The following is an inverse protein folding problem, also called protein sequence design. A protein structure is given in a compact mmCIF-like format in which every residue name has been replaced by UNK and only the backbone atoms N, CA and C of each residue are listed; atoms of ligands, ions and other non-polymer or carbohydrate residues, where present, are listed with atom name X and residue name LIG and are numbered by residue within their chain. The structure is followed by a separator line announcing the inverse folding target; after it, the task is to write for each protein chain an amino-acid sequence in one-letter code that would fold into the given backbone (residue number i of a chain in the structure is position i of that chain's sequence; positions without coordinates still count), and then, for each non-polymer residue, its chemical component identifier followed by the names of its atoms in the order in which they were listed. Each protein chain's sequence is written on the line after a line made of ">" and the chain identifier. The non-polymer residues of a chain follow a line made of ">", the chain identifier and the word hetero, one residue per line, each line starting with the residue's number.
data_IF_204717713834
#
_entry.id   IF_204717713834
#
_cell.length_a   1.000
_cell.length_b   1.000
_cell.length_c   1.000
_cell.angle_alpha   90.00
_cell.angle_beta   90.00
_cell.angle_gamma   90.00
#
_symmetry.space_group_name_H-M   'P 1'
#
loop_
_entity.id
_entity.type
_entity.pdbx_description
1 polymer ?
#
# COMPACT_ATOMS: atom_id res chain seq x y z
N UNK A 1 -9.94 38.55 -4.03
CA UNK A 1 -9.57 37.33 -2.83
C UNK A 1 -10.11 35.83 -3.18
N UNK A 2 -10.89 35.73 -4.00
CA UNK A 2 -11.60 34.10 -3.14
C UNK A 2 -12.24 33.39 -4.37
N UNK A 3 -10.89 32.34 -4.84
CA UNK A 3 -11.39 31.78 -6.13
C UNK A 3 -10.37 30.57 -6.35
N UNK A 4 -10.41 29.62 -5.22
CA UNK A 4 -9.75 28.97 -4.96
C UNK A 4 -9.70 27.50 -5.41
N UNK A 5 -11.32 27.00 -5.77
CA UNK A 5 -12.26 25.47 -5.93
C UNK A 5 -13.82 26.10 -7.02
N UNK A 6 -13.88 25.65 -7.75
CA UNK A 6 -14.83 26.01 -8.34
C UNK A 6 -16.44 25.43 -8.36
N UNK A 7 -16.17 24.11 -7.20
CA UNK A 7 -17.57 23.67 -7.09
C UNK A 7 -17.05 23.03 -5.62
N UNK A 8 -18.09 22.49 -4.57
CA UNK A 8 -17.86 21.91 -3.90
C UNK A 8 -17.30 20.69 -3.90
N UNK A 9 -17.22 19.79 -5.15
CA UNK A 9 -16.62 18.71 -5.83
C UNK A 9 -15.15 19.02 -5.34
N UNK A 10 -14.73 20.05 -6.22
CA UNK A 10 -13.20 20.05 -6.12
C UNK A 10 -12.44 20.21 -4.82
N UNK A 11 -13.35 20.68 -4.02
CA UNK A 11 -13.34 20.92 -2.55
C UNK A 11 -12.65 19.76 -1.61
N UNK A 12 -13.70 18.74 -1.96
CA UNK A 12 -13.95 17.14 -1.18
C UNK A 12 -13.27 16.59 -2.12
N UNK A 13 -12.36 16.07 -3.37
CA UNK A 13 -11.18 15.35 -3.96
C UNK A 13 -9.94 16.70 -3.30
N UNK A 14 -10.01 17.73 -3.66
CA UNK A 14 -8.44 18.26 -2.76
C UNK A 14 -8.60 18.03 -1.23
N UNK A 15 -9.28 17.89 -0.74
CA UNK A 15 -9.05 17.57 0.63
C UNK A 15 -9.00 15.56 0.49
N UNK A 16 -9.60 14.64 -0.01
CA UNK A 16 -9.36 13.60 -0.26
C UNK A 16 -7.77 13.36 -0.39
N UNK A 17 -7.01 13.93 -1.39
CA UNK A 17 -5.56 13.90 -2.02
C UNK A 17 -5.08 14.36 -0.67
N UNK A 18 -4.92 14.96 -0.37
CA UNK A 18 -4.36 15.63 1.22
C UNK A 18 -4.45 14.53 1.86
N UNK A 19 -6.02 13.83 2.28
CA UNK A 19 -5.97 13.28 3.51
C UNK A 19 -5.16 11.57 2.74
N UNK A 20 -5.31 11.37 1.43
CA UNK A 20 -4.20 10.51 1.16
C UNK A 20 -2.70 10.34 1.34
N UNK A 21 -2.38 11.66 0.76
CA UNK A 21 -0.61 11.96 1.08
C UNK A 21 -0.33 12.04 2.47
N UNK A 22 -1.18 12.49 3.25
CA UNK A 22 -0.72 12.59 4.72
C UNK A 22 -0.56 11.35 5.83
N UNK A 23 -1.84 10.02 4.77
CA UNK A 23 -1.89 8.83 5.04
C UNK A 23 -0.33 8.08 4.48
N UNK A 24 0.18 8.52 3.32
CA UNK A 24 1.45 7.87 3.06
C UNK A 24 2.15 8.35 4.01
N UNK A 25 2.44 9.64 3.98
CA UNK A 25 3.37 9.95 5.29
C UNK A 25 3.12 9.15 6.54
N UNK A 26 2.22 8.98 7.25
CA UNK A 26 2.52 7.97 8.22
C UNK A 26 2.61 6.53 8.18
N UNK A 27 2.22 6.07 6.71
CA UNK A 27 3.23 5.10 6.33
C UNK A 27 4.04 4.57 6.63
N UNK A 28 5.08 5.66 5.55
CA UNK A 28 6.15 5.59 5.43
C UNK A 28 7.30 6.14 6.95
N UNK A 29 6.54 6.68 7.38
CA UNK A 29 7.26 7.07 8.98
C UNK A 29 6.75 5.34 10.06
N UNK A 30 5.66 4.97 9.92
CA UNK A 30 5.67 3.69 10.34
C UNK A 30 7.06 2.68 10.83
N UNK A 31 7.07 2.82 9.14
CA UNK A 31 8.28 1.63 8.28
C UNK A 31 9.74 2.00 8.34
N UNK A 32 9.84 3.68 8.78
CA UNK A 32 11.19 4.57 9.25
C UNK A 32 11.95 3.16 9.84
N UNK A 33 13.42 3.14 9.37
CA UNK A 33 14.60 2.21 10.04
C UNK A 33 14.08 0.67 9.25
N UNK A 34 13.27 0.24 9.22
CA UNK A 34 12.85 -1.01 8.36
C UNK A 34 13.85 -1.32 7.32
N UNK A 35 15.11 -1.96 7.22
CA UNK A 35 15.76 -2.38 6.23
C UNK A 35 15.19 -4.02 5.26
N UNK A 36 14.92 -4.48 6.24
CA UNK A 36 14.13 -5.82 5.75
C UNK A 36 12.80 -6.00 4.97
N UNK A 37 12.50 -6.19 3.25
CA UNK A 37 11.64 -5.70 2.30
C UNK A 37 10.91 -6.52 2.97
N UNK A 38 10.66 -8.03 3.66
CA UNK A 38 9.66 -8.66 4.12
C UNK A 38 8.82 -8.14 5.18
N UNK A 39 9.91 -7.58 6.21
CA UNK A 39 9.11 -6.76 7.58
C UNK A 39 8.53 -5.31 6.86
N UNK A 40 9.09 -4.69 6.37
CA UNK A 40 8.54 -3.06 5.87
C UNK A 40 7.21 -2.96 4.80
N UNK A 41 7.42 -3.89 4.22
CA UNK A 41 6.21 -4.12 2.88
C UNK A 41 4.80 -5.13 4.28
N UNK A 42 4.91 -6.07 5.18
CA UNK A 42 4.52 -6.57 6.07
C UNK A 42 3.41 -5.09 7.43
N UNK A 43 4.97 -4.86 7.98
CA UNK A 43 4.49 -3.27 8.80
C UNK A 43 3.54 -2.52 8.11
N UNK A 44 4.18 -1.97 6.83
CA UNK A 44 3.11 -1.02 6.19
C UNK A 44 1.66 -1.97 5.67
N UNK A 45 1.81 -2.69 5.39
CA UNK A 45 -0.10 -3.06 4.82
C UNK A 45 -0.26 -3.23 6.13
N UNK A 46 -0.06 -3.74 7.67
CA UNK A 46 -0.90 -3.89 8.73
C UNK A 46 -1.29 -2.32 8.83
N UNK A 47 -0.19 -1.78 9.40
CA UNK A 47 -0.61 -0.58 9.66
C UNK A 47 -1.69 0.13 8.74
N UNK A 48 -1.76 -0.05 7.85
CA UNK A 48 -2.31 0.22 6.58
C UNK A 48 -3.66 -0.19 6.98
N UNK A 49 -4.12 -1.43 7.05
CA UNK A 49 -4.97 -2.00 7.51
C UNK A 49 -5.85 -1.53 8.57
N UNK A 50 -5.02 -1.22 10.02
CA UNK A 50 -5.44 -1.42 11.29
C UNK A 50 -5.83 0.42 11.10
N UNK A 51 -5.23 1.05 10.39
CA UNK A 51 -5.76 2.46 10.47
C UNK A 51 -6.56 3.02 9.39
N UNK A 52 -6.77 2.64 8.41
CA UNK A 52 -7.99 2.47 7.19
C UNK A 52 -9.14 2.03 7.70
N UNK A 53 -9.64 0.93 8.21
CA UNK A 53 -10.58 0.07 9.38
C UNK A 53 -11.30 1.50 10.50
N UNK A 54 -10.02 2.10 10.96
CA UNK A 54 -10.22 3.03 12.18
C UNK A 54 -11.06 4.28 11.61
N UNK A 55 -10.54 4.66 10.24
CA UNK A 55 -11.03 5.96 9.41
C UNK A 55 -12.03 5.98 9.29
N UNK A 56 -12.96 6.85 9.33
CA UNK A 56 -14.07 6.94 7.79
C UNK A 56 -14.22 7.81 6.92
N UNK A 57 -13.14 8.89 7.07
CA UNK A 57 -13.27 9.82 5.61
C UNK A 57 -12.23 8.59 5.19
N UNK A 58 -11.19 7.99 5.54
CA UNK A 58 -10.43 6.99 4.65
C UNK A 58 -11.21 5.69 3.55
N UNK A 59 -12.28 4.91 4.58
CA UNK A 59 -13.08 4.02 4.32
C UNK A 59 -13.60 4.43 3.38
N UNK A 60 -14.37 5.70 3.17
CA UNK A 60 -15.20 6.44 2.74
C UNK A 60 -14.36 6.99 1.36
N UNK A 61 -13.34 6.83 1.28
CA UNK A 61 -12.98 6.77 -0.51
C UNK A 61 -12.43 5.51 -0.58
N UNK A 62 -12.23 4.82 -0.12
CA UNK A 62 -12.38 3.13 -0.63
C UNK A 62 -13.41 2.48 -1.49
N UNK A 63 -14.72 2.81 -0.64
CA UNK A 63 -16.25 2.03 -0.84
C UNK A 63 -16.69 3.10 -1.63
N UNK A 64 -16.16 4.84 -1.90
CA UNK A 64 -16.93 5.80 -3.01
C UNK A 64 -16.43 5.16 -4.06
N UNK A 65 -17.74 4.22 -4.81
CA UNK A 65 -18.24 4.19 -5.80
C UNK A 65 -18.81 5.52 -6.60
N UNK A 66 -17.88 6.82 -7.13
CA UNK A 66 -18.49 7.79 -7.76
C UNK A 66 -19.60 7.28 -8.57
N UNK A 67 -20.49 8.01 -8.41
CA UNK A 67 -22.15 7.31 -9.05
C UNK A 67 -21.92 7.74 -10.66
N UNK A 68 -21.57 6.88 -11.91
CA UNK A 68 -20.96 7.53 -12.75
C UNK A 68 -19.87 7.44 -13.47
N UNK A 69 -18.48 6.94 -12.57
CA UNK A 69 -17.32 6.66 -13.24
C UNK A 69 -17.03 5.53 -12.34
N UNK A 70 -15.89 5.03 -13.23
CA UNK A 70 -15.31 3.87 -12.89
C UNK A 70 -14.86 3.38 -11.50
N UNK A 71 -15.17 2.92 -10.69
CA UNK A 71 -14.65 2.72 -9.02
C UNK A 71 -13.06 3.34 -8.99
N UNK A 72 -12.33 4.23 -8.63
CA UNK A 72 -11.32 4.14 -8.35
C UNK A 72 -10.56 3.29 -7.64
N UNK A 73 -9.99 2.46 -8.61
CA UNK A 73 -9.47 1.31 -8.26
C UNK A 73 -8.12 1.38 -7.71
N UNK A 74 -7.94 0.66 -6.26
CA UNK A 74 -6.82 0.17 -5.51
C UNK A 74 -5.69 0.22 -6.38
N UNK A 75 -5.88 -1.22 -7.51
CA UNK A 75 -4.91 -1.54 -8.33
C UNK A 75 -5.04 -0.90 -9.96
N UNK A 76 -5.19 0.51 -9.92
CA UNK A 76 -5.28 1.33 -11.31
C UNK A 76 -3.84 1.69 -11.06
N UNK A 77 -3.39 1.96 -12.62
CA UNK A 77 -1.80 2.49 -13.02
C UNK A 77 -1.82 3.81 -12.15
N UNK A 78 -2.29 4.67 -12.07
CA UNK A 78 -1.71 5.40 -10.88
C UNK A 78 -2.17 5.28 -9.48
N UNK A 79 -2.68 4.27 -8.87
CA UNK A 79 -2.42 3.31 -7.67
C UNK A 79 -0.94 2.71 -7.21
N UNK A 80 -0.99 1.76 -8.56
CA UNK A 80 0.48 1.34 -8.64
C UNK A 80 1.54 2.50 -8.18
N UNK A 81 1.49 3.92 -9.25
CA UNK A 81 2.60 4.49 -9.38
C UNK A 81 2.32 5.22 -7.75
N UNK A 82 1.23 5.54 -7.40
CA UNK A 82 1.90 6.36 -5.72
C UNK A 82 1.95 4.94 -4.67
N UNK A 83 1.53 3.74 -4.96
CA UNK A 83 2.70 2.78 -4.39
C UNK A 83 4.02 2.60 -4.44
N UNK A 84 4.13 2.73 -5.45
CA UNK A 84 5.64 2.36 -5.73
C UNK A 84 6.81 3.65 -5.95
N UNK A 85 5.97 5.23 -6.10
CA UNK A 85 6.48 6.34 -5.48
C UNK A 85 6.97 6.10 -3.79
N UNK A 86 5.61 5.34 -2.91
CA UNK A 86 6.27 5.34 -1.50
C UNK A 86 6.97 3.87 -1.40
N UNK A 87 7.04 2.93 -1.69
CA UNK A 87 8.04 1.66 -1.76
C UNK A 87 9.56 2.68 -1.96
N UNK A 88 9.92 3.52 -2.79
CA UNK A 88 11.00 4.42 -3.18
C UNK A 88 11.19 5.37 -1.67
N UNK A 89 10.32 5.63 -0.78
CA UNK A 89 10.32 6.67 0.43
C UNK A 89 10.73 5.35 1.96
N UNK A 90 10.98 4.01 1.61
CA UNK A 90 11.15 3.12 2.37
C UNK A 90 13.06 3.03 2.50
N UNK A 91 13.13 2.53 3.77
CA UNK A 91 14.81 2.77 4.15
C UNK A 91 15.22 1.33 3.57
N UNK A 92 14.18 0.46 2.75
CA UNK A 92 14.82 -0.68 2.01
C UNK A 92 15.74 -0.74 0.70
N UNK A 93 17.16 -1.66 0.42
CA UNK A 93 17.51 -1.37 -0.75
C UNK A 93 17.28 -2.31 -1.34
N UNK A 94 15.82 -1.85 -2.10
CA UNK A 94 15.21 -2.85 -3.37
C UNK A 94 16.27 -3.53 -4.07
N UNK A 95 17.74 -3.21 -4.78
CA UNK A 95 18.28 -4.10 -5.96
C UNK A 95 19.14 -4.42 -4.81
N UNK A 96 19.84 -4.07 -3.47
CA UNK A 96 20.40 -5.16 -3.12
C UNK A 96 19.31 -6.46 -2.44
N UNK A 97 17.99 -6.04 -2.37
CA UNK A 97 17.20 -7.45 -1.88
C UNK A 97 16.61 -7.78 -3.26
N UNK A 98 16.94 -7.95 -4.45
CA UNK A 98 17.26 -8.33 -5.76
C UNK A 98 15.88 -7.66 -6.60
N UNK A 99 15.50 -6.73 -6.40
CA UNK A 99 14.54 -6.40 -7.27
C UNK A 99 14.67 -5.22 -7.90
N UNK A 100 14.23 -5.25 -9.65
CA UNK A 100 14.45 -4.28 -10.24
C UNK A 100 13.18 -3.46 -10.45
N UNK A 101 13.03 -2.83 -11.39
CA UNK A 101 11.90 -1.99 -11.22
C UNK A 101 10.48 -2.76 -11.64
N UNK A 102 10.89 -3.64 -12.49
CA UNK A 102 9.39 -4.43 -12.65
C UNK A 102 8.99 -5.17 -11.52
N UNK A 103 10.05 -6.04 -11.08
CA UNK A 103 9.48 -7.12 -9.69
C UNK A 103 9.08 -5.87 -8.31
N UNK A 104 9.69 -4.59 -8.74
CA UNK A 104 9.22 -3.59 -7.54
C UNK A 104 7.81 -3.25 -7.97
N UNK A 105 7.63 -2.96 -9.59
CA UNK A 105 6.19 -2.63 -9.57
C UNK A 105 5.23 -3.31 -8.76
N UNK A 106 5.69 -4.93 -9.52
CA UNK A 106 4.56 -6.34 -9.80
C UNK A 106 4.92 -6.55 -7.67
N UNK A 107 5.28 -5.78 -7.01
CA UNK A 107 5.17 -6.12 -5.47
C UNK A 107 4.42 -5.01 -5.05
N UNK A 108 4.46 -3.78 -5.94
CA UNK A 108 3.33 -2.19 -5.34
C UNK A 108 2.12 -3.14 -5.67
N UNK A 109 1.66 -3.34 -6.77
CA UNK A 109 0.52 -4.26 -7.56
C UNK A 109 -0.20 -4.80 -6.42
N UNK A 110 0.92 -6.35 -5.65
CA UNK A 110 0.36 -7.15 -5.32
C UNK A 110 0.13 -6.86 -3.63
N UNK A 111 0.64 -5.89 -3.33
CA UNK A 111 0.60 -4.96 -1.77
C UNK A 111 -1.00 -4.70 -2.41
N UNK A 112 -1.30 -3.99 -3.12
CA UNK A 112 -2.31 -3.25 -3.35
C UNK A 112 -3.73 -4.23 -3.16
N UNK A 113 -3.53 -5.51 -3.91
CA UNK A 113 -4.33 -6.29 -4.12
C UNK A 113 -4.75 -6.83 -3.11
N UNK A 114 -3.68 -7.44 -1.92
CA UNK A 114 -3.71 -7.53 -0.80
C UNK A 114 -4.47 -7.11 -0.03
N UNK A 115 -4.38 -5.40 0.95
CA UNK A 115 -5.01 -4.29 1.11
C UNK A 115 -6.55 -4.57 0.66
N UNK A 116 -6.59 -4.26 -0.74
CA UNK A 116 -8.04 -3.94 -1.27
C UNK A 116 -8.92 -5.21 -0.69
N UNK A 117 -8.50 -6.60 -0.89
CA UNK A 117 -8.98 -8.10 -0.31
C UNK A 117 -9.27 -8.12 0.61
N UNK A 118 -8.39 -7.92 2.04
CA UNK A 118 -8.73 -7.55 3.70
C UNK A 118 -9.85 -6.90 3.88
N UNK A 119 -10.01 -5.29 2.99
CA UNK A 119 -11.29 -4.50 3.66
C UNK A 119 -12.20 -4.91 2.29
N UNK A 120 -12.01 -5.45 1.76
CA UNK A 120 -13.05 -5.87 0.79
C UNK A 120 -14.41 -6.87 1.82
N UNK A 121 -13.95 -7.70 1.96
CA UNK A 121 -14.27 -8.90 2.75
C UNK A 121 -13.31 -9.59 3.86
N UNK A 122 -13.13 -8.64 4.86
CA UNK A 122 -13.20 -8.87 6.29
C UNK A 122 -13.27 -10.37 6.97
N UNK A 123 -12.70 -11.15 7.44
CA UNK A 123 -13.07 -12.44 8.46
C UNK A 123 -13.55 -11.51 9.91
N UNK A 124 -14.78 -12.45 10.65
CA UNK A 124 -15.59 -12.26 11.58
C UNK A 124 -15.16 -13.08 12.51
N UNK A 125 -14.57 -12.77 13.50
CA UNK A 125 -13.99 -11.43 13.80
C UNK A 125 -12.86 -11.05 12.83
N UNK A 126 -12.52 -9.68 12.67
CA UNK A 126 -11.70 -9.38 11.85
C UNK A 126 -9.61 -10.05 12.53
N UNK A 127 -8.61 -9.98 11.88
CA UNK A 127 -7.66 -10.58 12.12
C UNK A 127 -7.35 -9.18 12.96
N UNK A 128 -5.89 -8.92 13.85
CA UNK A 128 -6.00 -7.65 14.52
C UNK A 128 -4.15 -7.91 14.74
N UNK A 129 -3.51 -6.59 14.65
CA UNK A 129 -2.02 -6.63 15.53
C UNK A 129 -1.30 -7.78 15.11
N UNK A 130 -0.81 -8.58 15.88
CA UNK A 130 0.10 -9.77 15.54
C UNK A 130 -0.77 -10.74 14.36
N UNK A 131 -1.66 -10.96 14.67
CA UNK A 131 -2.16 -12.63 13.77
C UNK A 131 -2.47 -11.79 12.49
N UNK A 132 -2.73 -10.23 12.18
CA UNK A 132 -3.18 -9.77 11.16
C UNK A 132 -1.31 -9.37 9.92
N UNK A 133 -0.73 -9.43 10.74
CA UNK A 133 1.12 -9.32 10.34
C UNK A 133 1.47 -10.93 10.39
N UNK A 134 1.18 -11.62 11.31
CA UNK A 134 1.63 -13.34 10.71
C UNK A 134 1.00 -14.06 9.36
N UNK A 135 -0.32 -13.57 9.39
CA UNK A 135 -1.17 -14.13 8.14
C UNK A 135 -0.61 -13.00 6.99
N UNK A 136 -0.20 -12.26 6.68
CA UNK A 136 0.68 -11.52 5.88
C UNK A 136 1.62 -11.64 5.54
N UNK A 137 2.57 -12.21 6.59
CA UNK A 137 3.68 -12.51 6.61
C UNK A 137 4.14 -14.01 6.36
N UNK A 138 2.84 -14.81 6.33
CA UNK A 138 3.05 -16.33 6.27
C UNK A 138 2.43 -16.15 4.53
N UNK A 139 1.43 -15.41 3.61
CA UNK A 139 1.80 -15.48 2.59
C UNK A 139 2.72 -14.62 1.33
N UNK A 140 2.71 -13.11 2.04
CA UNK A 140 3.38 -12.52 1.04
C UNK A 140 4.90 -12.86 1.51
N UNK A 141 5.36 -13.17 2.48
CA UNK A 141 6.91 -13.20 2.63
C UNK A 141 7.76 -14.08 2.07
N UNK A 142 7.60 -14.83 1.45
CA UNK A 142 7.96 -16.15 0.78
C UNK A 142 7.65 -15.54 -0.91
N UNK A 143 6.90 -14.45 -1.04
CA UNK A 143 7.04 -14.07 -2.63
C UNK A 143 7.76 -13.05 -2.92
N UNK A 144 8.21 -12.30 -1.51
CA UNK A 144 9.06 -11.30 -1.68
C UNK A 144 10.13 -11.34 -1.24
N UNK A 145 10.51 -12.42 -0.70
CA UNK A 145 11.71 -13.52 -0.93
C UNK A 145 12.45 -14.05 -2.16
N UNK A 146 11.35 -14.45 -2.92
CA UNK A 146 11.48 -15.14 -4.00
C UNK A 146 12.30 -14.17 -5.17
N UNK A 147 12.79 -12.50 -5.12
CA UNK A 147 13.37 -12.18 -6.32
C UNK A 147 15.05 -12.63 -5.90
N UNK A 148 15.23 -12.29 -4.40
CA UNK A 148 16.25 -12.59 -3.46
C UNK A 148 16.89 -13.97 -3.58
N UNK A 149 15.72 -14.99 -3.99
CA UNK A 149 16.44 -16.04 -3.83
C UNK A 149 16.72 -16.45 -5.65
N UNK A 150 16.13 -15.98 -6.34
CA UNK A 150 16.68 -15.92 -8.02
C UNK A 150 17.75 -15.41 -8.65
N UNK A 151 18.01 -14.26 -7.93
CA UNK A 151 19.63 -13.12 -8.20
C UNK A 151 20.50 -14.10 -7.78
N UNK A 152 20.28 -14.62 -6.53
CA UNK A 152 21.35 -15.49 -5.72
C UNK A 152 21.82 -16.73 -6.64
N UNK A 153 20.82 -17.76 -7.08
CA UNK A 153 20.75 -18.60 -8.43
C UNK A 153 21.55 -18.50 -9.49
N UNK A 154 20.97 -17.39 -10.02
CA UNK A 154 21.64 -16.82 -11.04
C UNK A 154 23.26 -16.12 -11.34
N UNK A 155 23.27 -15.88 -10.17
CA UNK A 155 24.86 -15.84 -9.64
C UNK A 155 25.59 -16.78 -9.56
N UNK A 156 25.13 -17.89 -9.17
CA UNK A 156 25.98 -19.11 -8.95
C UNK A 156 27.15 -19.82 -10.28
N UNK A 157 27.90 -20.27 -10.53
CA UNK A 157 28.50 -20.21 -11.52
C UNK A 157 28.41 -21.76 -12.55
#
# INVERSE_FOLDING_TARGET
>A
MYRYFPNADALLIASAMRAVDGFIDQVVEHVRGLNDPVTAIVESVSFGIDNLAGDPQLENLLTRRHEGEAATSLTSDTAITICLSTFHRFDVDWRLHGFDTTALSELAEMTLRTVQSILTDPVQPPREGIELRRFITRWLGPAILYPRMMSLVSAAP
#
